data_IF_760465515164
#
_entry.id   IF_760465515164
#
_cell.length_a   1.000
_cell.length_b   1.000
_cell.length_c   1.000
_cell.angle_alpha   90.00
_cell.angle_beta   90.00
_cell.angle_gamma   90.00
#
_symmetry.space_group_name_H-M   'P 1'
#
loop_
_entity.id
_entity.type
_entity.pdbx_description
1 polymer ?
#
# COMPACT_ATOMS: atom_id res chain seq x y z
N UNK A 1 3.67 -3.30 2.14
CA UNK A 1 3.65 -4.37 1.47
C UNK A 1 3.04 -5.53 2.68
N UNK A 2 2.36 -5.92 2.21
CA UNK A 2 2.27 -7.55 2.58
C UNK A 2 3.24 -9.29 2.45
N UNK A 3 3.35 -9.88 3.18
CA UNK A 3 4.07 -10.96 2.79
C UNK A 3 3.70 -12.07 3.98
N UNK A 4 4.19 -13.00 3.50
CA UNK A 4 3.88 -14.33 4.34
C UNK A 4 4.93 -14.65 5.09
N UNK A 5 4.87 -15.53 6.28
CA UNK A 5 5.75 -15.83 7.72
C UNK A 5 6.82 -15.91 7.02
N UNK A 6 7.40 -16.43 6.08
CA UNK A 6 8.89 -17.07 5.84
C UNK A 6 10.11 -15.64 5.44
N UNK A 7 9.05 -15.08 5.29
CA UNK A 7 9.75 -13.54 4.73
C UNK A 7 9.49 -12.26 5.79
N UNK A 8 9.46 -13.10 7.36
CA UNK A 8 9.31 -12.11 8.72
C UNK A 8 10.27 -11.03 8.99
N UNK A 9 11.34 -11.72 8.36
CA UNK A 9 12.92 -10.41 9.32
C UNK A 9 12.92 -9.47 7.43
N UNK A 10 12.57 -9.05 6.64
CA UNK A 10 12.62 -8.16 5.55
C UNK A 10 12.52 -7.07 6.44
N UNK A 11 13.00 -6.21 5.95
CA UNK A 11 13.14 -4.61 6.02
C UNK A 11 13.43 -3.82 4.64
N UNK A 12 13.76 -4.46 4.06
CA UNK A 12 14.03 -3.80 2.69
C UNK A 12 14.16 -4.91 1.44
N UNK A 13 14.29 -3.84 0.12
CA UNK A 13 13.69 -4.77 -0.60
C UNK A 13 15.60 -5.87 -0.92
N UNK A 14 16.45 -5.02 -0.96
CA UNK A 14 17.87 -6.06 -0.81
C UNK A 14 17.86 -7.75 0.29
N UNK A 15 16.30 -7.69 1.23
CA UNK A 15 16.38 -8.66 1.49
C UNK A 15 15.44 -9.87 1.11
N UNK A 16 14.72 -9.49 -0.14
CA UNK A 16 14.18 -9.98 -1.53
C UNK A 16 14.97 -10.38 -2.42
N UNK A 17 15.96 -9.66 -2.55
CA UNK A 17 16.86 -10.00 -4.15
C UNK A 17 17.37 -11.01 -4.02
N UNK A 18 16.89 -11.70 -4.82
CA UNK A 18 17.60 -13.28 -5.93
C UNK A 18 16.56 -13.90 -4.83
N UNK A 19 15.45 -14.01 -4.02
CA UNK A 19 15.10 -15.16 -2.79
C UNK A 19 14.30 -15.72 -4.23
N UNK A 20 13.70 -15.77 -5.29
CA UNK A 20 12.92 -16.46 -6.39
C UNK A 20 11.29 -16.38 -5.18
N UNK A 21 11.09 -14.96 -4.67
CA UNK A 21 9.68 -14.70 -4.34
C UNK A 21 8.86 -14.28 -5.21
N UNK A 22 7.58 -14.85 -5.17
CA UNK A 22 6.67 -14.34 -6.10
C UNK A 22 5.79 -13.22 -5.66
N UNK A 23 5.68 -12.42 -6.48
CA UNK A 23 5.51 -10.57 -5.88
C UNK A 23 4.34 -10.96 -7.15
N UNK A 24 2.98 -10.24 -6.35
CA UNK A 24 1.77 -9.80 -7.23
C UNK A 24 1.39 -8.45 -6.39
N UNK A 25 0.13 -7.34 -6.91
CA UNK A 25 -0.54 -6.22 -6.67
C UNK A 25 -1.35 -6.18 -7.76
N UNK A 26 -2.54 -5.07 -7.22
CA UNK A 26 -3.70 -4.77 -7.89
C UNK A 26 -3.48 -4.40 -9.73
N UNK A 27 -4.39 -4.98 -10.15
CA UNK A 27 -3.90 -4.60 -11.67
C UNK A 27 -4.89 -3.01 -11.45
N UNK A 28 -4.25 -2.39 -12.41
CA UNK A 28 -4.15 -1.01 -12.99
C UNK A 28 -3.57 -0.08 -12.32
N UNK A 29 -3.02 -0.58 -11.40
CA UNK A 29 -2.52 0.74 -9.93
C UNK A 29 -0.55 0.98 -10.54
N UNK A 30 -0.51 2.20 -10.04
CA UNK A 30 0.98 3.09 -10.02
C UNK A 30 1.67 1.49 -9.35
N UNK A 31 1.78 0.20 -8.77
CA UNK A 31 2.48 -0.44 -7.96
C UNK A 31 3.00 -1.47 -8.61
N UNK A 32 2.63 -1.62 -10.08
CA UNK A 32 3.21 -2.13 -11.27
C UNK A 32 4.37 -2.45 -11.86
N UNK A 33 4.85 -1.35 -11.64
CA UNK A 33 6.06 -1.21 -12.53
C UNK A 33 7.22 -1.07 -11.29
N UNK A 34 6.80 -1.21 -9.59
CA UNK A 34 7.57 -1.56 -8.81
C UNK A 34 7.82 -2.81 -8.40
N UNK A 35 7.25 -3.69 -8.76
CA UNK A 35 7.43 -5.14 -9.11
C UNK A 35 8.74 -5.52 -9.19
N UNK A 36 9.15 -4.99 -10.64
CA UNK A 36 10.37 -4.72 -11.50
C UNK A 36 11.49 -4.17 -10.48
N UNK A 37 11.62 -3.99 -8.73
CA UNK A 37 12.73 -3.40 -8.15
C UNK A 37 12.90 -4.58 -7.59
N UNK A 38 12.45 -5.43 -7.38
CA UNK A 38 12.64 -6.92 -6.41
C UNK A 38 13.23 -7.33 -7.54
N UNK A 39 14.25 -7.41 -7.17
CA UNK A 39 15.59 -8.28 -7.99
C UNK A 39 15.12 -9.44 -7.94
N UNK A 40 14.98 -10.35 -8.96
CA UNK A 40 15.07 -12.10 -9.29
C UNK A 40 13.69 -12.87 -8.30
N UNK A 41 12.85 -11.28 -8.18
CA UNK A 41 11.50 -12.02 -8.17
C UNK A 41 10.59 -12.18 -9.17
N UNK A 42 9.78 -13.22 -9.03
CA UNK A 42 9.01 -14.09 -9.76
C UNK A 42 7.52 -13.34 -9.99
N UNK A 43 7.56 -12.44 -11.03
CA UNK A 43 5.82 -11.96 -11.11
C UNK A 43 4.81 -13.60 -10.90
N UNK A 44 3.96 -13.45 -10.13
CA UNK A 44 2.85 -14.56 -9.69
C UNK A 44 1.45 -14.13 -10.81
N UNK A 45 1.80 -12.72 -11.67
CA UNK A 45 0.45 -12.35 -11.67
C UNK A 45 -0.25 -10.91 -11.24
N UNK A 46 -1.30 -9.82 -11.76
CA UNK A 46 -1.93 -9.18 -11.13
C UNK A 46 -3.30 -9.52 -10.94
N UNK A 47 -3.64 -9.38 -10.12
CA UNK A 47 -4.93 -9.56 -9.53
C UNK A 47 -6.04 -8.37 -9.65
N UNK A 48 -6.96 -8.03 -9.96
CA UNK A 48 -8.34 -7.06 -10.25
C UNK A 48 -8.40 -6.27 -8.77
N UNK A 49 -8.45 -7.39 -7.39
CA UNK A 49 -9.12 -6.89 -6.56
C UNK A 49 -8.08 -6.77 -5.28
N UNK A 50 -7.65 -5.94 -4.33
CA UNK A 50 -7.00 -6.38 -3.19
C UNK A 50 -6.92 -7.58 -2.67
N UNK A 51 -8.62 -7.76 -2.47
CA UNK A 51 -8.97 -8.98 -1.67
C UNK A 51 -8.03 -10.63 -2.31
N UNK A 52 -8.16 -10.44 -3.43
CA UNK A 52 -7.15 -11.18 -4.52
C UNK A 52 -6.18 -11.21 -4.09
N UNK A 53 -5.23 -10.55 -4.15
CA UNK A 53 -4.15 -10.40 -4.03
C UNK A 53 -3.45 -10.74 -2.63
N UNK A 54 -4.78 -10.30 -1.34
CA UNK A 54 -4.39 -11.50 -0.05
C UNK A 54 -4.53 -13.33 -0.15
N UNK A 55 -5.53 -13.06 -0.58
CA UNK A 55 -5.86 -14.43 -0.90
C UNK A 55 -5.14 -14.96 -1.76
N UNK A 56 -4.26 -14.36 -2.87
CA UNK A 56 -3.15 -15.42 -3.18
C UNK A 56 -1.77 -15.28 -2.04
N UNK A 57 -1.81 -14.66 -1.13
CA UNK A 57 -0.69 -14.59 -0.12
C UNK A 57 -0.93 -15.50 0.58
N UNK A 58 -2.33 -15.69 1.44
CA UNK A 58 -2.78 -17.03 1.98
C UNK A 58 -2.72 -18.29 1.36
N UNK A 59 -3.12 -18.38 0.27
CA UNK A 59 -3.41 -19.80 -0.44
C UNK A 59 -1.89 -20.09 -1.06
N UNK A 60 -0.88 -19.18 -0.93
CA UNK A 60 0.62 -19.81 -1.52
C UNK A 60 0.92 -19.07 -2.71
N UNK A 61 -0.04 -18.67 -3.77
CA UNK A 61 0.25 -18.41 -4.93
C UNK A 61 1.12 -17.14 -5.40
N UNK A 62 0.90 -16.35 -3.80
CA UNK A 62 1.75 -15.19 -4.07
C UNK A 62 2.77 -15.46 -2.83
N UNK A 63 4.19 -14.65 -2.67
CA UNK A 63 4.66 -14.44 -1.07
C UNK A 63 4.73 -13.26 -1.03
N UNK A 64 4.52 -11.87 -1.73
CA UNK A 64 4.37 -10.51 -1.34
C UNK A 64 3.58 -10.10 -2.18
N UNK A 65 2.66 -9.34 -1.49
CA UNK A 65 1.72 -8.35 -2.44
C UNK A 65 2.39 -6.53 -2.24
N UNK A 66 2.41 -5.59 -3.19
CA UNK A 66 3.10 -4.26 -2.93
C UNK A 66 1.63 -3.98 -3.40
N UNK A 67 1.75 -3.11 -1.94
CA UNK A 67 0.14 -2.10 -2.07
C UNK A 67 0.68 -0.75 -0.53
N UNK A 68 -0.21 0.00 -0.63
CA UNK A 68 0.08 1.17 0.25
C UNK A 68 -0.38 0.38 1.87
N UNK A 69 0.63 1.23 2.26
CA UNK A 69 0.50 1.41 4.19
C UNK A 69 -0.91 0.88 4.63
N UNK A 70 -1.94 2.16 4.15
CA UNK A 70 -3.38 2.10 4.90
C UNK A 70 -4.24 0.67 4.50
N UNK A 71 -3.77 0.43 2.89
CA UNK A 71 -4.71 -0.67 2.79
C UNK A 71 -4.31 -2.22 3.56
N UNK A 72 -2.85 -2.46 3.13
CA UNK A 72 -2.08 -3.14 4.40
C UNK A 72 -2.59 -3.23 5.86
N UNK A 73 -2.49 -2.59 6.11
CA UNK A 73 -3.20 -2.47 7.78
C UNK A 73 -4.27 -2.57 7.95
N UNK A 74 -5.27 -2.26 7.01
CA UNK A 74 -7.10 -2.73 7.10
C UNK A 74 -6.77 -4.31 6.97
N UNK A 75 -5.97 -4.90 6.20
CA UNK A 75 -6.38 -6.04 5.57
C UNK A 75 -5.35 -6.97 7.11
N UNK A 76 -4.83 -6.80 7.37
CA UNK A 76 -4.01 -7.24 8.59
C UNK A 76 -5.16 -7.29 9.78
N UNK A 77 -5.96 -6.23 9.55
CA UNK A 77 -6.64 -6.39 11.15
C UNK A 77 -7.68 -7.68 10.96
N UNK A 78 -7.47 -7.84 10.02
CA UNK A 78 -8.85 -9.27 9.87
C UNK A 78 -8.07 -10.67 9.03
N UNK A 79 -7.01 -10.70 8.68
CA UNK A 79 -6.31 -11.68 8.40
C UNK A 79 -4.88 -12.06 9.05
N UNK A 80 -4.72 -13.03 9.69
CA UNK A 80 -3.55 -13.16 11.12
C UNK A 80 -2.70 -13.58 9.86
N UNK A 81 -2.73 -14.18 8.83
CA UNK A 81 -1.74 -15.05 8.26
C UNK A 81 -0.74 -13.99 7.20
N UNK A 82 -1.30 -12.65 7.30
CA UNK A 82 -0.55 -11.15 6.66
C UNK A 82 -0.25 -10.40 7.81
N UNK A 83 1.65 -10.22 7.19
CA UNK A 83 1.85 -9.77 7.67
C UNK A 83 2.84 -8.44 7.20
N UNK A 84 2.31 -7.55 7.88
CA UNK A 84 3.18 -5.71 6.89
C UNK A 84 4.53 -5.66 7.15
N UNK A 85 5.08 -4.90 6.18
CA UNK A 85 6.07 -4.75 6.09
C UNK A 85 6.72 -3.39 5.51
N UNK A 86 6.90 -1.99 6.42
CA UNK A 86 7.51 -1.57 5.95
C UNK A 86 8.88 -1.11 5.73
N UNK A 87 9.34 -1.30 4.57
CA UNK A 87 10.85 -0.65 4.33
C UNK A 87 11.29 0.38 5.16
N UNK A 88 12.84 0.18 5.30
CA UNK A 88 13.89 0.66 5.47
C UNK A 88 13.90 2.02 4.37
N UNK A 89 14.24 3.56 5.34
CA UNK A 89 14.13 4.54 3.45
C UNK A 89 14.68 4.50 2.95
N UNK A 90 16.65 3.65 3.27
CA UNK A 90 17.21 3.66 2.38
C UNK A 90 17.27 2.80 1.27
N UNK A 91 16.08 1.69 1.61
CA UNK A 91 16.25 0.31 0.83
C UNK A 91 14.53 0.38 0.48
N UNK A 92 14.38 0.92 0.06
CA UNK A 92 13.11 0.90 -0.33
C UNK A 92 12.35 1.17 -2.19
N UNK A 93 11.50 0.99 -2.57
CA UNK A 93 11.29 1.47 -3.70
C UNK A 93 11.33 2.98 -4.05
N UNK A 94 12.06 3.20 -5.21
CA UNK A 94 11.75 4.32 -5.98
C UNK A 94 11.15 4.99 -7.11
N UNK A 95 10.51 6.27 -7.20
CA UNK A 95 9.22 6.12 -8.14
C UNK A 95 9.09 7.82 -7.63
N UNK A 96 8.31 7.86 -8.98
CA UNK A 96 8.10 9.94 -8.91
C UNK A 96 6.89 10.15 -7.73
N UNK A 97 7.22 11.06 -6.86
CA UNK A 97 6.43 11.70 -5.79
C UNK A 97 5.31 11.52 -6.21
N UNK A 98 4.25 11.94 -7.61
CA UNK A 98 3.17 11.83 -7.93
C UNK A 98 2.49 10.63 -7.81
N UNK A 99 3.09 9.39 -8.11
CA UNK A 99 2.68 8.13 -7.97
C UNK A 99 2.05 7.52 -6.68
N UNK A 100 2.38 8.49 -5.48
CA UNK A 100 2.09 7.83 -3.90
C UNK A 100 0.98 9.05 -3.43
N UNK A 101 1.09 10.43 -4.10
CA UNK A 101 0.32 11.36 -4.18
C UNK A 101 -1.48 11.14 -4.01
N UNK A 102 -2.29 11.20 -3.21
CA UNK A 102 -3.90 10.68 -2.82
C UNK A 102 -4.03 12.14 -2.77
N UNK A 103 -4.94 12.35 -4.09
CA UNK A 103 -5.41 13.96 -4.22
C UNK A 103 -7.24 13.87 -4.32
N UNK A 104 -7.71 14.67 -4.29
CA UNK A 104 -9.09 15.17 -4.41
C UNK A 104 -9.71 15.47 -5.84
N UNK A 105 -9.98 14.85 -6.88
CA UNK A 105 -10.10 15.40 -8.35
C UNK A 105 -11.72 16.30 -8.08
N UNK A 106 -11.65 17.37 -9.15
CA UNK A 106 -12.52 18.30 -9.30
C UNK A 106 -13.22 18.23 -10.89
N UNK A 107 -14.01 18.60 -11.19
CA UNK A 107 -14.36 19.22 -12.30
C UNK A 107 -13.87 20.36 -12.61
N UNK A 108 -12.79 20.48 -13.84
CA UNK A 108 -11.26 21.14 -14.31
C UNK A 108 -12.09 22.39 -14.46
N UNK A 109 -13.78 23.08 -14.70
CA UNK A 109 -13.90 24.09 -14.62
C UNK A 109 -14.43 24.99 -13.48
N UNK A 110 -14.64 23.66 -12.28
CA UNK A 110 -15.42 24.15 -10.73
C UNK A 110 -14.31 24.85 -9.63
N UNK A 111 -13.33 25.69 -10.17
CA UNK A 111 -12.20 26.16 -9.58
C UNK A 111 -12.60 26.18 -8.33
N UNK A 112 -13.90 27.11 -8.09
CA UNK A 112 -15.13 27.32 -6.75
C UNK A 112 -15.05 26.39 -5.80
N UNK A 113 -15.60 25.46 -5.97
CA UNK A 113 -15.49 23.75 -5.17
C UNK A 113 -14.26 23.26 -5.23
N UNK A 114 -12.70 23.29 -5.85
CA UNK A 114 -11.47 23.07 -5.89
C UNK A 114 -10.89 24.09 -4.40
N UNK A 115 -10.65 25.30 -4.62
CA UNK A 115 -10.67 26.37 -3.69
C UNK A 115 -11.47 26.24 -1.73
N UNK A 116 -12.76 25.80 -2.36
CA UNK A 116 -13.25 25.35 -0.53
C UNK A 116 -12.93 24.04 -0.50
N UNK A 117 -12.44 23.14 -1.39
CA UNK A 117 -11.97 21.58 -0.68
C UNK A 117 -10.56 21.88 0.19
N UNK A 118 -9.73 23.37 -1.09
CA UNK A 118 -8.54 23.03 -0.60
C UNK A 118 -8.59 24.00 0.64
N UNK A 119 -9.19 24.81 1.13
CA UNK A 119 -9.33 25.49 2.40
C UNK A 119 -9.58 24.77 3.41
N UNK A 120 -10.99 23.53 3.37
CA UNK A 120 -11.25 23.18 4.30
C UNK A 120 -10.13 22.00 5.08
N UNK A 121 -9.13 21.48 3.77
CA UNK A 121 -7.89 20.26 3.88
C UNK A 121 -6.68 21.39 4.91
N UNK A 122 -6.55 22.57 4.07
CA UNK A 122 -5.22 23.15 5.23
C UNK A 122 -5.80 23.83 6.63
N UNK A 123 -7.62 23.72 6.43
CA UNK A 123 -7.81 23.93 8.26
C UNK A 123 -7.90 22.63 9.34
N UNK A 124 -8.15 21.54 8.63
CA UNK A 124 -7.92 20.10 8.78
C UNK A 124 -6.07 20.08 9.42
N UNK A 125 -5.06 20.68 8.97
CA UNK A 125 -3.71 20.42 8.46
C UNK A 125 -3.95 19.37 7.72
N UNK A 126 -4.18 18.97 7.03
CA UNK A 126 -3.58 17.44 6.51
C UNK A 126 -2.43 17.31 5.85
N UNK A 127 -1.63 18.75 5.80
CA UNK A 127 0.11 18.37 5.49
C UNK A 127 0.75 18.34 6.79
N UNK A 128 0.08 18.15 7.55
CA UNK A 128 0.73 17.93 8.86
C UNK A 128 0.79 16.17 9.21
N UNK A 129 1.77 15.79 9.00
CA UNK A 129 2.00 14.46 9.24
C UNK A 129 1.60 13.49 9.90
N UNK A 130 2.00 13.95 11.11
CA UNK A 130 1.91 13.64 12.43
C UNK A 130 0.52 13.64 12.93
N UNK A 131 -0.55 14.71 12.43
CA UNK A 131 -2.10 14.76 12.80
C UNK A 131 -2.57 13.72 11.87
N UNK A 132 -1.93 14.08 10.23
CA UNK A 132 -2.89 12.63 9.44
C UNK A 132 -2.19 11.21 9.98
N UNK A 133 -1.51 10.31 10.39
CA UNK A 133 -1.02 9.58 11.04
C UNK A 133 -2.36 9.59 12.12
N UNK A 134 -2.53 10.31 13.13
CA UNK A 134 -3.42 9.88 14.32
C UNK A 134 -4.89 10.09 14.03
N UNK A 135 -4.98 10.66 12.91
CA UNK A 135 -6.32 11.12 12.54
C UNK A 135 -6.66 9.34 11.35
N UNK A 136 -5.57 8.32 10.59
CA UNK A 136 -5.41 6.88 10.57
C UNK A 136 -6.08 5.94 11.32
N UNK A 137 -4.94 5.92 12.53
CA UNK A 137 -5.50 5.36 13.25
C UNK A 137 -6.61 5.32 13.81
N UNK A 138 -7.49 6.32 14.32
CA UNK A 138 -8.73 6.27 14.81
C UNK A 138 -9.33 5.90 13.46
N UNK A 139 -9.37 6.31 12.27
CA UNK A 139 -10.04 5.31 11.23
C UNK A 139 -10.10 3.56 11.51
N UNK A 140 -8.94 3.31 11.07
CA UNK A 140 -8.11 1.72 11.42
C UNK A 140 -9.37 1.03 12.54
N UNK A 141 -8.97 1.92 13.93
CA UNK A 141 -10.16 1.39 15.05
C UNK A 141 -11.35 1.19 14.81
N UNK A 142 -11.92 2.24 13.97
CA UNK A 142 -13.24 2.31 13.88
C UNK A 142 -14.00 1.75 12.48
N UNK A 143 -13.27 0.86 12.34
CA UNK A 143 -13.27 -0.07 10.67
C UNK A 143 -14.20 -1.44 11.64
N UNK A 144 -15.82 -1.30 11.03
CA UNK A 144 -16.10 -2.91 11.16
C UNK A 144 -14.99 -3.98 10.94
N UNK A 145 -15.09 -5.17 12.06
CA UNK A 145 -15.11 -6.08 11.61
C UNK A 145 -15.37 -7.03 10.48
N UNK A 146 -14.73 -7.23 9.67
CA UNK A 146 -14.93 -7.68 8.35
C UNK A 146 -15.62 -9.27 8.51
N UNK A 147 -17.12 -9.37 8.45
CA UNK A 147 -17.62 -10.26 8.60
C UNK A 147 -17.73 -11.95 7.68
#
# INVERSE_FOLDING_TARGET
MCIRDRYSNVKGLSDLADTGCKVTTQLGTGWIPLLDQIKGAEQSGNFETTSECFLAISNGSADVCVIDVPTAESAALTNDDLQIIELDENDTFTGDDEMVNVCIATRKDDTALRDKIQDAMNAIGWNDKAKMDELMDQVLTQQPAAN
#
